data_IF_733302768924
#
_entry.id   IF_733302768924
#
_cell.length_a   1.000
_cell.length_b   1.000
_cell.length_c   1.000
_cell.angle_alpha   90.00
_cell.angle_beta   90.00
_cell.angle_gamma   90.00
#
_symmetry.space_group_name_H-M   'P 1'
#
loop_
_entity.id
_entity.type
_entity.pdbx_description
1 polymer ?
#
# COMPACT_ATOMS: atom_id res chain seq x y z
N UNK A 1 31.51 13.66 6.25
CA UNK A 1 30.89 15.01 5.23
C UNK A 1 29.46 13.98 4.57
N UNK A 2 28.48 14.45 5.17
CA UNK A 2 27.23 14.45 3.96
C UNK A 2 27.17 14.50 2.39
N UNK A 3 26.91 13.50 1.54
CA UNK A 3 27.06 13.09 0.36
C UNK A 3 25.81 13.82 -0.43
N UNK A 4 25.78 14.41 -1.56
CA UNK A 4 24.40 14.48 -2.32
C UNK A 4 24.05 12.66 -2.77
N UNK A 5 23.24 12.52 -3.82
CA UNK A 5 22.14 11.45 -4.39
C UNK A 5 23.24 11.60 -5.53
N UNK A 6 23.97 10.92 -5.99
CA UNK A 6 24.67 10.69 -7.37
C UNK A 6 23.77 9.73 -8.63
N UNK A 7 23.13 10.44 -9.44
CA UNK A 7 22.82 9.33 -10.45
C UNK A 7 23.94 9.14 -11.82
N UNK A 8 24.98 8.42 -10.65
CA UNK A 8 26.00 7.49 -11.89
C UNK A 8 25.29 6.70 -12.57
N UNK A 9 25.28 6.91 -13.77
CA UNK A 9 25.78 5.17 -14.65
C UNK A 9 26.66 5.23 -15.40
N UNK A 10 27.78 4.63 -14.40
CA UNK A 10 29.25 4.16 -15.11
C UNK A 10 29.18 2.87 -15.68
N UNK A 11 28.48 2.92 -17.02
CA UNK A 11 28.07 1.51 -17.39
C UNK A 11 29.12 1.43 -18.69
N UNK A 12 30.58 0.22 -19.23
CA UNK A 12 30.75 0.01 -20.38
C UNK A 12 30.18 -0.22 -21.49
N UNK A 13 29.62 0.94 -22.17
CA UNK A 13 28.32 1.39 -23.17
C UNK A 13 28.65 0.13 -24.20
N UNK A 14 29.66 -0.66 -23.91
CA UNK A 14 29.34 -1.75 -24.86
C UNK A 14 28.95 -3.67 -24.47
N UNK A 15 28.55 -3.45 -23.08
CA UNK A 15 27.83 -4.37 -22.37
C UNK A 15 27.21 -4.03 -21.45
N UNK A 16 25.56 -3.58 -22.17
CA UNK A 16 24.26 -3.34 -21.79
C UNK A 16 23.71 -4.27 -21.09
N UNK A 17 23.99 -5.13 -19.99
CA UNK A 17 23.60 -6.43 -19.84
C UNK A 17 22.80 -5.47 -18.10
N UNK A 18 21.13 -6.15 -18.19
CA UNK A 18 21.11 -5.34 -17.04
C UNK A 18 21.35 -6.54 -15.73
N UNK A 19 21.80 -7.14 -16.14
CA UNK A 19 22.60 -8.09 -14.91
C UNK A 19 23.01 -7.91 -13.63
N UNK A 20 23.78 -6.58 -13.93
CA UNK A 20 24.48 -6.41 -12.40
C UNK A 20 23.26 -5.45 -11.22
N UNK A 21 22.84 -4.67 -11.86
CA UNK A 21 21.71 -4.04 -10.81
C UNK A 21 20.74 -5.10 -10.71
N UNK A 22 20.00 -5.95 -11.57
CA UNK A 22 19.19 -6.91 -11.03
C UNK A 22 20.11 -8.02 -9.66
N UNK A 23 21.12 -8.58 -10.02
CA UNK A 23 21.96 -8.90 -9.20
C UNK A 23 22.45 -8.31 -7.68
N UNK A 24 22.48 -7.05 -7.91
CA UNK A 24 22.77 -6.43 -6.96
C UNK A 24 21.43 -6.45 -5.99
N UNK A 25 20.23 -6.09 -6.18
CA UNK A 25 19.47 -6.27 -5.46
C UNK A 25 18.95 -7.73 -4.81
N UNK A 26 19.48 -8.64 -5.65
CA UNK A 26 19.38 -10.21 -5.73
C UNK A 26 19.88 -10.32 -4.29
N UNK A 27 21.04 -10.42 -4.85
CA UNK A 27 22.24 -10.67 -3.50
C UNK A 27 22.02 -10.17 -2.28
N UNK A 28 21.10 -8.84 -1.87
CA UNK A 28 21.12 -7.61 -1.00
C UNK A 28 19.73 -8.88 -0.61
N UNK A 29 18.58 -9.08 -1.29
CA UNK A 29 18.07 -9.91 -0.37
C UNK A 29 17.75 -11.19 -0.34
N UNK A 30 19.27 -12.08 -0.91
CA UNK A 30 19.41 -13.59 -0.36
C UNK A 30 20.63 -12.91 1.03
N UNK A 31 21.12 -12.60 1.13
CA UNK A 31 21.97 -11.81 2.07
C UNK A 31 20.94 -11.85 3.65
N UNK A 32 19.83 -11.01 3.80
CA UNK A 32 19.19 -10.81 4.50
C UNK A 32 17.65 -11.92 4.85
N UNK A 33 18.08 -13.13 4.05
CA UNK A 33 16.56 -14.04 3.57
C UNK A 33 15.07 -13.06 3.48
N UNK A 34 15.53 -12.46 2.62
CA UNK A 34 13.81 -12.28 2.11
C UNK A 34 13.50 -12.80 0.73
N UNK A 35 12.67 -13.08 0.88
CA UNK A 35 11.71 -13.67 -0.63
C UNK A 35 11.26 -12.87 -1.40
N UNK A 36 11.26 -11.75 -1.05
CA UNK A 36 11.44 -10.27 -2.44
C UNK A 36 12.42 -10.49 -3.02
N UNK A 37 13.51 -11.45 -3.03
CA UNK A 37 14.48 -11.29 -4.16
C UNK A 37 13.95 -11.89 -5.40
N UNK A 38 12.52 -12.40 -5.49
CA UNK A 38 12.31 -13.22 -6.21
C UNK A 38 11.96 -12.85 -7.62
N UNK A 39 11.00 -11.66 -7.49
CA UNK A 39 10.55 -10.64 -8.55
C UNK A 39 11.46 -9.87 -9.28
N UNK A 40 12.51 -9.86 -9.01
CA UNK A 40 14.08 -8.83 -10.04
C UNK A 40 14.32 -9.37 -11.10
N UNK A 41 14.32 -11.15 -10.87
CA UNK A 41 14.71 -11.43 -12.10
C UNK A 41 13.22 -11.46 -13.18
N UNK A 42 11.92 -11.43 -12.87
CA UNK A 42 10.70 -11.24 -13.48
C UNK A 42 11.12 -10.98 -15.16
N UNK A 43 10.52 -11.38 -16.30
CA UNK A 43 10.59 -10.82 -17.04
C UNK A 43 10.33 -9.23 -17.56
N UNK A 44 9.17 -8.57 -16.33
CA UNK A 44 8.87 -7.15 -16.69
C UNK A 44 9.97 -6.80 -16.11
N UNK A 45 10.90 -7.02 -14.86
CA UNK A 45 11.80 -6.12 -14.41
C UNK A 45 12.80 -6.14 -15.43
N UNK A 46 13.54 -7.00 -16.18
CA UNK A 46 14.23 -7.56 -17.66
C UNK A 46 13.94 -6.28 -18.25
N UNK A 47 12.73 -6.19 -19.01
CA UNK A 47 12.26 -5.36 -19.80
C UNK A 47 12.45 -3.41 -19.09
N UNK A 48 12.12 -3.52 -17.76
CA UNK A 48 12.22 -2.21 -17.55
C UNK A 48 13.72 -1.95 -17.43
N UNK A 49 14.47 -2.52 -16.93
CA UNK A 49 15.85 -2.54 -16.51
C UNK A 49 16.43 -1.67 -18.31
N UNK A 50 16.33 -2.50 -18.55
CA UNK A 50 16.72 -2.65 -20.33
C UNK A 50 16.16 -1.38 -20.82
N UNK A 51 14.85 -0.60 -20.31
CA UNK A 51 14.45 0.69 -21.16
C UNK A 51 14.90 1.90 -20.39
N UNK A 52 15.31 1.30 -18.87
CA UNK A 52 16.20 2.50 -17.80
C UNK A 52 17.51 2.79 -18.48
N UNK A 53 18.13 1.66 -19.12
CA UNK A 53 19.58 1.84 -19.62
C UNK A 53 19.37 2.71 -21.03
N UNK A 54 18.68 2.56 -21.55
CA UNK A 54 18.28 2.81 -23.03
C UNK A 54 17.85 4.22 -22.96
N UNK A 55 17.19 5.06 -21.93
CA UNK A 55 17.00 6.48 -21.66
C UNK A 55 18.23 7.01 -20.85
N UNK A 56 18.70 6.58 -19.84
CA UNK A 56 19.55 6.76 -18.90
C UNK A 56 21.34 6.80 -18.76
N UNK A 57 21.58 5.18 -19.59
CA UNK A 57 22.35 4.91 -19.56
C UNK A 57 23.41 5.45 -20.53
N UNK A 58 23.35 6.77 -21.53
CA UNK A 58 23.92 6.93 -22.56
C UNK A 58 24.74 7.78 -21.81
N UNK A 59 26.68 7.72 -22.29
CA UNK A 59 27.64 8.54 -21.90
C UNK A 59 27.34 10.23 -21.71
N UNK A 60 26.68 10.74 -22.53
CA UNK A 60 26.75 12.31 -23.12
C UNK A 60 25.79 12.66 -21.96
N UNK A 61 24.99 12.06 -21.17
CA UNK A 61 23.98 12.28 -20.38
C UNK A 61 24.85 12.61 -18.90
N UNK A 62 25.05 13.32 -18.39
CA UNK A 62 25.77 13.77 -17.40
C UNK A 62 25.15 13.68 -15.94
N UNK A 63 25.82 13.17 -15.38
CA UNK A 63 25.45 12.66 -13.63
C UNK A 63 24.97 13.83 -13.24
N UNK A 64 23.54 13.30 -12.94
CA UNK A 64 22.66 14.44 -11.64
C UNK A 64 22.72 14.34 -10.42
N UNK A 65 23.61 15.01 -10.11
CA UNK A 65 23.69 15.12 -8.25
C UNK A 65 21.98 15.78 -8.08
N UNK A 66 21.58 15.49 -6.95
CA UNK A 66 20.55 15.77 -6.61
C UNK A 66 20.79 16.49 -5.61
N UNK A 67 20.88 18.13 -5.54
CA UNK A 67 21.81 19.00 -4.59
C UNK A 67 20.43 20.17 -4.20
N UNK A 68 19.40 20.01 -4.68
CA UNK A 68 18.29 20.57 -3.56
C UNK A 68 16.70 19.57 -3.64
N UNK A 69 15.92 19.92 -3.08
CA UNK A 69 14.77 19.02 -2.58
C UNK A 69 13.83 18.86 -4.12
N UNK A 70 13.90 19.84 -4.45
CA UNK A 70 13.06 19.93 -5.88
C UNK A 70 13.71 19.31 -6.71
N UNK A 71 14.63 18.51 -7.08
CA UNK A 71 15.61 17.57 -7.82
C UNK A 71 15.19 16.19 -7.45
N UNK A 72 15.13 15.97 -6.00
CA UNK A 72 14.37 14.87 -5.45
C UNK A 72 12.89 14.60 -5.46
N UNK A 73 12.00 15.52 -5.56
CA UNK A 73 10.73 15.53 -6.36
C UNK A 73 10.31 15.27 -7.34
N UNK A 74 11.07 15.72 -8.19
CA UNK A 74 11.34 15.16 -9.45
C UNK A 74 12.02 14.21 -9.77
N UNK A 75 12.68 13.54 -9.12
CA UNK A 75 13.67 12.48 -9.02
C UNK A 75 13.02 10.87 -10.10
N UNK A 76 13.52 11.20 -11.60
CA UNK A 76 13.26 10.03 -12.59
C UNK A 76 13.78 8.77 -12.04
N UNK A 77 12.51 7.55 -11.54
CA UNK A 77 12.83 6.37 -11.08
C UNK A 77 14.16 5.50 -11.60
N UNK A 78 13.99 5.59 -12.86
CA UNK A 78 14.66 4.87 -13.99
C UNK A 78 16.36 5.38 -13.52
N UNK A 79 16.95 6.31 -13.54
CA UNK A 79 17.91 7.00 -13.25
C UNK A 79 18.04 6.65 -11.83
N UNK A 80 17.24 6.91 -10.87
CA UNK A 80 17.37 6.08 -9.17
C UNK A 80 17.96 4.39 -8.95
N UNK A 81 16.82 4.10 -10.20
CA UNK A 81 17.52 2.77 -10.03
C UNK A 81 18.94 1.86 -10.62
N UNK A 82 18.63 2.70 -11.25
CA UNK A 82 20.81 2.31 -12.32
C UNK A 82 21.60 2.62 -11.30
N UNK A 83 21.35 3.84 -10.59
CA UNK A 83 22.44 4.63 -9.61
C UNK A 83 21.93 3.50 -7.94
N UNK A 84 21.05 3.11 -7.66
CA UNK A 84 20.94 3.36 -5.94
C UNK A 84 19.71 1.88 -6.77
N UNK A 85 19.99 0.67 -7.26
CA UNK A 85 19.26 -0.64 -7.48
C UNK A 85 18.54 -0.94 -6.10
N UNK A 86 19.29 -1.02 -4.92
CA UNK A 86 18.05 -1.73 -3.75
C UNK A 86 17.07 -1.05 -3.42
N UNK A 87 17.52 0.33 -3.28
CA UNK A 87 17.10 1.80 -2.40
C UNK A 87 15.56 2.12 -3.50
N UNK A 88 16.32 2.17 -4.76
CA UNK A 88 14.66 2.19 -5.76
C UNK A 88 13.73 0.89 -6.08
N UNK A 89 13.94 -0.29 -5.94
CA UNK A 89 13.33 -1.48 -5.70
C UNK A 89 12.37 -1.64 -4.17
N UNK A 90 13.25 -0.73 -3.26
CA UNK A 90 12.16 -0.99 -2.32
C UNK A 90 11.36 0.20 -2.75
N UNK A 91 11.51 1.43 -3.11
CA UNK A 91 10.81 2.75 -3.44
C UNK A 91 9.62 1.60 -4.22
N UNK A 92 9.50 0.94 -5.43
CA UNK A 92 8.62 0.50 -6.21
C UNK A 92 7.52 -0.24 -5.23
N UNK A 93 8.22 -1.16 -4.83
CA UNK A 93 7.49 -2.05 -3.91
C UNK A 93 6.34 -0.92 -3.22
N UNK A 94 6.73 0.28 -2.43
CA UNK A 94 6.25 1.24 -1.54
C UNK A 94 4.70 1.69 -2.66
N UNK A 95 5.38 2.31 -4.10
CA UNK A 95 4.44 1.86 -4.84
C UNK A 95 3.37 1.34 -5.43
N UNK A 96 3.84 0.28 -5.72
CA UNK A 96 3.15 -0.96 -6.07
C UNK A 96 2.15 -0.43 -4.34
N UNK A 97 2.48 -1.03 -3.45
CA UNK A 97 1.05 -0.78 -2.43
C UNK A 97 0.78 0.00 -2.59
N UNK A 98 0.98 1.36 -2.85
CA UNK A 98 -0.03 2.56 -2.84
C UNK A 98 -1.03 2.04 -3.83
N UNK A 99 -0.37 2.11 -4.96
CA UNK A 99 -1.39 1.77 -6.64
C UNK A 99 -2.48 0.68 -6.04
N UNK A 100 -2.07 -0.39 -5.02
CA UNK A 100 -3.02 -1.17 -5.33
C UNK A 100 -3.83 -1.01 -3.97
N UNK A 101 -3.39 -0.13 -3.01
CA UNK A 101 -4.83 0.31 -1.93
C UNK A 101 -5.39 1.48 -2.59
N UNK A 102 -5.00 1.80 -3.71
CA UNK A 102 -5.41 3.24 -4.13
C UNK A 102 -6.67 2.77 -5.14
N UNK A 103 -6.68 1.47 -6.01
CA UNK A 103 -7.17 0.48 -6.70
C UNK A 103 -8.82 0.16 -5.77
N UNK A 104 -8.17 -0.11 -4.74
CA UNK A 104 -9.31 -0.79 -3.83
C UNK A 104 -10.25 0.16 -3.46
N UNK A 105 -9.59 1.56 -2.77
CA UNK A 105 -10.43 2.26 -1.72
C UNK A 105 -10.88 3.25 -2.90
N UNK A 106 -10.22 3.76 -4.25
CA UNK A 106 -10.86 4.37 -4.90
C UNK A 106 -11.62 4.10 -6.25
N UNK A 107 -11.75 2.78 -5.76
CA UNK A 107 -12.16 2.02 -7.27
C UNK A 107 -11.62 2.34 -8.70
N UNK A 108 -10.67 2.67 -8.81
CA UNK A 108 -10.25 3.36 -9.96
C UNK A 108 -9.74 2.19 -11.21
N UNK A 109 -10.06 2.76 -12.83
CA UNK A 109 -10.13 1.84 -13.60
C UNK A 109 -8.35 1.85 -14.01
N UNK A 110 -8.49 1.31 -15.07
CA UNK A 110 -7.23 0.48 -15.15
C UNK A 110 -6.00 1.79 -16.20
N UNK A 111 -7.19 2.89 -16.38
CA UNK A 111 -6.56 4.06 -17.27
C UNK A 111 -5.97 4.75 -16.19
N UNK A 112 -6.73 4.84 -14.81
CA UNK A 112 -6.27 6.50 -14.02
C UNK A 112 -5.60 5.70 -13.67
N UNK A 113 -5.16 4.45 -13.17
CA UNK A 113 -4.21 3.70 -12.51
C UNK A 113 -2.47 4.15 -13.16
N UNK A 114 -3.12 4.06 -14.70
CA UNK A 114 -1.71 3.72 -15.63
C UNK A 114 -1.40 5.11 -15.00
N UNK A 115 -2.35 6.29 -15.21
CA UNK A 115 -1.71 7.94 -15.00
C UNK A 115 -1.29 8.06 -14.03
N UNK A 116 -1.80 7.26 -12.98
CA UNK A 116 -1.08 7.38 -11.07
C UNK A 116 0.52 6.74 -11.61
N UNK A 117 0.66 5.35 -12.28
CA UNK A 117 1.83 5.00 -12.05
C UNK A 117 3.00 5.52 -13.18
N UNK A 118 2.32 6.37 -14.22
CA UNK A 118 3.40 7.43 -14.72
C UNK A 118 3.83 8.69 -14.26
N UNK A 119 3.79 8.94 -13.52
CA UNK A 119 3.59 10.24 -12.48
C UNK A 119 4.75 10.05 -11.54
N UNK A 120 5.99 10.63 -11.62
CA UNK A 120 7.29 10.33 -10.20
C UNK A 120 6.99 9.98 -8.97
N UNK A 121 7.61 9.15 -8.78
CA UNK A 121 7.32 8.97 -6.88
C UNK A 121 6.67 9.22 -6.30
N UNK A 122 7.96 10.86 -5.81
CA UNK A 122 7.70 12.02 -5.01
C UNK A 122 6.05 12.93 -5.07
N UNK A 123 6.42 13.21 -6.45
CA UNK A 123 4.99 13.93 -7.51
C UNK A 123 3.65 13.29 -7.18
N UNK A 124 3.77 11.70 -7.34
CA UNK A 124 2.26 10.95 -6.69
C UNK A 124 2.12 11.48 -4.93
N UNK A 125 3.08 10.56 -4.35
CA UNK A 125 3.10 11.13 -3.06
C UNK A 125 2.26 12.15 -2.60
N UNK A 126 2.52 13.34 -2.72
CA UNK A 126 1.97 15.05 -2.64
C UNK A 126 0.55 15.18 -3.48
N UNK A 127 0.38 14.03 -4.42
CA UNK A 127 -0.77 14.74 -5.07
C UNK A 127 -2.37 14.95 -4.46
N UNK A 128 -2.37 16.03 -4.60
CA UNK A 128 -3.94 16.87 -3.54
C UNK A 128 -4.59 16.29 -4.17
N UNK A 129 -4.88 16.06 -5.70
CA UNK A 129 -5.69 15.27 -6.57
C UNK A 129 -6.03 13.37 -5.84
N UNK A 130 -5.11 12.67 -5.56
CA UNK A 130 -5.43 11.86 -5.43
C UNK A 130 -6.15 11.61 -3.84
N UNK A 131 -5.66 12.71 -3.33
CA UNK A 131 -5.95 12.61 -2.10
C UNK A 131 -7.33 13.14 -1.55
N UNK A 132 -8.24 14.01 -2.40
CA UNK A 132 -9.11 14.06 -2.60
C UNK A 132 -10.39 13.45 -3.08
N UNK A 133 -9.69 12.37 -3.82
CA UNK A 133 -10.44 11.48 -4.27
C UNK A 133 -11.08 10.04 -2.96
N UNK A 134 -9.79 10.04 -2.58
CA UNK A 134 -9.76 8.72 -1.47
C UNK A 134 -11.09 9.86 -0.49
N UNK A 135 -10.91 10.27 0.29
CA UNK A 135 -11.97 11.16 1.23
C UNK A 135 -13.44 11.10 0.25
N UNK A 136 -13.63 11.23 -0.94
CA UNK A 136 -14.33 11.34 -1.54
C UNK A 136 -15.28 9.50 -1.61
N UNK A 137 -13.96 8.96 -2.10
CA UNK A 137 -14.10 7.32 -1.85
C UNK A 137 -14.25 6.83 -0.58
N UNK A 138 -13.82 7.08 0.55
CA UNK A 138 -14.08 6.40 1.99
C UNK A 138 -15.97 6.97 2.85
N UNK A 139 -15.77 7.93 1.97
CA UNK A 139 -17.08 8.98 2.48
C UNK A 139 -18.63 8.00 1.92
N UNK A 140 -18.34 8.13 0.50
CA UNK A 140 -19.02 7.00 -0.55
C UNK A 140 -19.38 5.61 0.30
N UNK A 141 -17.96 4.78 0.30
CA UNK A 141 -18.25 3.26 0.97
C UNK A 141 -18.65 3.41 2.65
N UNK A 142 -18.63 4.60 3.03
CA UNK A 142 -19.15 4.52 4.50
C UNK A 142 -20.72 5.11 4.12
N UNK A 143 -21.25 5.74 3.56
CA UNK A 143 -22.48 5.97 3.15
C UNK A 143 -23.03 4.52 2.73
N UNK A 144 -22.44 3.89 1.70
CA UNK A 144 -23.28 2.73 1.55
C UNK A 144 -23.50 1.78 2.51
N UNK A 145 -22.36 1.57 3.36
CA UNK A 145 -22.22 0.81 4.58
C UNK A 145 -23.63 1.23 5.68
N UNK A 146 -24.03 2.39 6.07
CA UNK A 146 -24.93 3.12 6.51
C UNK A 146 -25.98 2.73 5.67
N UNK A 147 -26.37 2.89 4.80
CA UNK A 147 -27.48 2.66 3.95
C UNK A 147 -27.80 1.20 3.77
N UNK A 148 -26.81 0.45 4.18
CA UNK A 148 -27.13 -1.22 4.08
C UNK A 148 -27.04 -1.27 2.10
N UNK A 149 -26.41 -0.65 1.75
CA UNK A 149 -26.51 -0.74 0.00
C UNK A 149 -25.10 -2.04 -0.64
N UNK A 150 -24.01 -1.81 0.85
CA UNK A 150 -23.04 -2.37 0.65
C UNK A 150 -23.15 -3.61 2.00
N UNK A 151 -23.91 -4.22 2.36
CA UNK A 151 -23.30 -5.39 3.11
C UNK A 151 -23.23 -6.95 3.15
N UNK A 152 -23.44 -8.05 4.12
CA UNK A 152 -22.89 -9.47 3.79
C UNK A 152 -21.43 -9.42 3.28
N UNK A 153 -21.50 -10.34 2.12
CA UNK A 153 -20.11 -11.29 1.95
C UNK A 153 -19.16 -10.00 1.10
N UNK A 154 -20.34 -9.03 0.41
CA UNK A 154 -19.25 -7.82 -0.44
C UNK A 154 -18.92 -7.00 0.61
N UNK A 155 -19.39 -6.58 1.56
CA UNK A 155 -18.87 -5.73 2.74
C UNK A 155 -17.21 -6.36 3.28
N UNK A 156 -17.93 -7.51 3.64
CA UNK A 156 -16.57 -7.98 4.41
C UNK A 156 -15.48 -8.26 3.30
N UNK A 157 -15.80 -8.69 1.80
CA UNK A 157 -14.18 -8.79 1.13
C UNK A 157 -13.93 -6.87 0.87
N UNK A 158 -14.68 -6.17 1.23
CA UNK A 158 -14.10 -4.90 0.27
C UNK A 158 -13.20 -4.52 1.70
N UNK A 159 -13.65 -4.53 2.79
CA UNK A 159 -12.87 -4.21 4.78
C UNK A 159 -11.29 -5.23 4.74
N UNK A 160 -12.02 -6.42 3.79
CA UNK A 160 -10.51 -7.26 3.92
C UNK A 160 -9.67 -7.07 3.12
N UNK A 161 -10.08 -6.73 1.94
CA UNK A 161 -9.03 -5.90 0.67
C UNK A 161 -8.41 -4.75 1.15
N UNK A 162 -9.58 -3.93 2.03
CA UNK A 162 -8.64 -2.14 2.76
C UNK A 162 -7.35 -2.84 3.52
N UNK A 163 -8.20 -3.54 4.54
CA UNK A 163 -7.13 -4.48 5.78
C UNK A 163 -6.00 -5.34 5.01
N UNK A 164 -5.87 -6.06 4.03
CA UNK A 164 -4.65 -6.68 3.09
C UNK A 164 -3.70 -5.23 2.60
N UNK A 165 -4.39 -4.15 1.76
CA UNK A 165 -3.76 -3.22 1.49
C UNK A 165 -2.96 -2.21 2.39
N UNK A 166 -3.41 -2.36 3.18
CA UNK A 166 -2.52 -1.42 4.79
C UNK A 166 -1.69 -1.97 5.57
N UNK A 167 -1.46 -3.31 5.45
CA UNK A 167 -0.54 -4.31 5.55
C UNK A 167 0.34 -4.08 5.11
N UNK A 168 0.20 -4.43 3.72
CA UNK A 168 1.12 -4.12 2.50
C UNK A 168 1.84 -3.09 2.60
N UNK A 169 1.10 -1.89 2.77
CA UNK A 169 1.61 -0.24 2.40
C UNK A 169 2.69 -0.54 3.61
N UNK A 170 1.72 -0.65 4.81
CA UNK A 170 3.07 -0.49 5.97
C UNK A 170 4.27 -1.36 6.28
N UNK A 171 4.16 -2.82 5.52
CA UNK A 171 4.74 -3.68 5.14
C UNK A 171 6.17 -2.90 4.27
N UNK A 172 5.68 -2.69 3.25
CA UNK A 172 6.34 -1.76 1.92
C UNK A 172 7.29 -0.65 2.49
N UNK A 173 6.53 -0.06 3.88
CA UNK A 173 7.33 1.54 4.35
C UNK A 173 8.01 1.24 5.03
N UNK A 174 7.91 -0.13 5.97
CA UNK A 174 9.34 -0.18 7.19
C UNK A 174 10.07 -0.76 6.31
N UNK A 175 10.51 -1.89 5.35
CA UNK A 175 11.54 -2.16 4.05
C UNK A 175 11.86 -1.10 3.82
N UNK A 176 10.98 -0.45 3.48
CA UNK A 176 11.88 0.85 2.46
C UNK A 176 12.90 2.06 3.68
N UNK A 177 12.28 2.04 4.89
CA UNK A 177 12.81 2.93 5.75
C UNK A 177 14.49 1.79 6.01
N UNK A 178 14.33 0.39 6.04
CA UNK A 178 15.38 -0.29 6.36
C UNK A 178 16.64 0.30 5.59
N UNK A 179 15.85 -0.30 4.36
CA UNK A 179 16.94 -0.32 3.08
C UNK A 179 17.41 0.88 2.80
N UNK A 180 16.59 1.99 3.09
CA UNK A 180 17.12 3.37 2.67
C UNK A 180 18.53 3.62 4.11
N UNK A 181 18.15 3.17 5.33
CA UNK A 181 19.11 3.36 6.01
C UNK A 181 20.66 2.57 5.71
N UNK A 182 20.55 1.99 5.27
CA UNK A 182 21.59 1.30 4.74
C UNK A 182 22.40 1.73 3.29
N UNK A 183 21.24 1.55 2.46
CA UNK A 183 22.32 2.22 0.90
C UNK A 183 22.26 3.32 1.07
N UNK A 184 21.18 3.91 1.90
CA UNK A 184 21.88 5.89 1.21
C UNK A 184 22.53 6.70 2.26
N UNK A 185 23.14 5.67 3.31
CA UNK A 185 23.60 6.19 4.51
C UNK A 185 24.31 7.54 4.27
N UNK A 186 24.35 8.42 4.87
CA UNK A 186 24.76 9.94 5.21
C UNK A 186 24.44 10.65 3.84
N UNK A 187 23.81 10.22 3.07
CA UNK A 187 23.21 11.25 2.04
C UNK A 187 21.91 12.47 2.57
N UNK A 188 22.38 13.29 1.79
CA UNK A 188 21.51 14.53 2.47
C UNK A 188 20.19 15.00 2.52
N UNK A 189 19.28 14.48 1.88
CA UNK A 189 18.05 14.28 1.88
C UNK A 189 17.27 12.97 1.79
N UNK A 190 18.01 11.84 2.59
CA UNK A 190 17.51 10.62 2.63
C UNK A 190 16.26 10.54 3.98
N UNK A 191 16.48 11.14 4.64
CA UNK A 191 15.90 11.68 6.51
C UNK A 191 14.43 12.33 5.88
N UNK A 192 14.11 13.46 4.60
CA UNK A 192 13.52 13.81 3.97
C UNK A 192 12.56 13.06 3.18
N UNK A 193 13.04 12.19 2.34
CA UNK A 193 12.32 11.61 1.70
C UNK A 193 11.55 10.41 2.41
N UNK A 194 12.22 9.62 3.65
CA UNK A 194 11.21 8.85 4.44
C UNK A 194 10.32 9.48 5.51
N UNK A 195 11.01 10.87 5.77
CA UNK A 195 9.85 11.38 6.77
C UNK A 195 8.52 11.83 5.60
N UNK A 196 8.73 12.30 4.06
CA UNK A 196 7.50 12.35 3.32
C UNK A 196 6.98 11.12 2.69
N UNK A 197 7.38 9.80 2.74
CA UNK A 197 6.82 8.25 2.91
C UNK A 197 6.07 8.52 4.24
N UNK A 198 6.42 8.38 5.21
CA UNK A 198 6.07 8.71 6.40
C UNK A 198 4.97 9.12 6.29
N UNK A 199 4.75 10.48 6.16
CA UNK A 199 3.63 11.05 6.37
C UNK A 199 2.68 10.91 5.31
N UNK A 200 2.77 10.35 4.26
CA UNK A 200 2.14 9.95 3.37
C UNK A 200 1.44 8.66 3.96
N UNK A 201 1.54 7.48 4.41
CA UNK A 201 1.22 6.64 4.63
C UNK A 201 0.47 6.78 6.10
N UNK A 202 0.99 7.37 6.70
CA UNK A 202 0.03 7.65 8.05
C UNK A 202 -1.33 8.75 7.58
N UNK A 203 -1.17 9.71 6.44
CA UNK A 203 -2.35 10.18 6.35
C UNK A 203 -3.10 9.45 5.59
N UNK A 204 -2.87 8.20 4.99
CA UNK A 204 -3.38 6.94 3.99
C UNK A 204 -3.84 6.06 5.49
N UNK A 205 -3.60 6.02 6.31
CA UNK A 205 -4.24 5.14 7.34
C UNK A 205 -5.06 6.36 8.47
N UNK A 206 -4.53 7.25 8.92
CA UNK A 206 -5.42 8.28 9.13
C UNK A 206 -6.66 8.47 8.46
N UNK A 207 -6.86 8.73 7.21
CA UNK A 207 -8.08 8.84 6.59
C UNK A 207 -9.27 7.86 6.35
N UNK A 208 -8.39 6.20 6.40
CA UNK A 208 -9.05 5.06 6.42
C UNK A 208 -9.87 5.07 8.42
N UNK A 209 -9.12 5.30 8.73
CA UNK A 209 -9.53 5.43 10.56
C UNK A 209 -10.56 6.47 10.96
N UNK A 210 -10.28 7.38 10.09
CA UNK A 210 -11.83 8.58 10.34
C UNK A 210 -13.17 8.33 9.87
N UNK A 211 -12.56 7.81 8.58
CA UNK A 211 -13.95 7.67 7.47
C UNK A 211 -14.85 6.52 7.41
N UNK A 212 -14.00 5.40 7.91
CA UNK A 212 -14.85 4.41 8.23
C UNK A 212 -15.00 4.29 9.35
N UNK A 213 -14.62 4.79 10.65
CA UNK A 213 -15.10 4.89 12.13
C UNK A 213 -16.85 5.09 12.17
N UNK A 214 -17.41 3.80 12.52
CA UNK A 214 -19.04 3.96 12.33
C UNK A 214 -18.69 4.16 13.68
N UNK A 215 -20.18 5.17 13.76
CA UNK A 215 -20.71 5.76 15.24
C UNK A 215 -20.85 4.17 16.08
N UNK A 216 -20.77 4.50 16.99
CA UNK A 216 -21.04 3.30 18.14
C UNK A 216 -22.55 3.77 18.52
N UNK A 217 -24.08 3.51 17.76
CA UNK A 217 -25.19 3.94 17.45
C UNK A 217 -25.62 4.17 19.44
N UNK A 218 -26.10 4.97 19.71
CA UNK A 218 -26.25 5.28 20.79
C UNK A 218 -27.51 5.00 21.32
N UNK A 219 -27.54 2.96 21.18
CA UNK A 219 -28.41 2.42 21.54
C UNK A 219 -28.37 1.84 22.87
N UNK A 220 -27.85 2.58 23.62
CA UNK A 220 -28.46 2.53 25.49
C UNK A 220 -28.90 3.46 26.36
N UNK A 221 -29.52 4.31 25.89
CA UNK A 221 -30.30 5.34 27.31
C UNK A 221 -31.64 5.64 26.82
N UNK A 222 -32.63 4.46 26.29
CA UNK A 222 -33.45 4.40 26.89
C UNK A 222 -34.43 3.99 28.25
N UNK A 223 -33.85 5.28 28.96
CA UNK A 223 -34.41 5.14 30.21
C UNK A 223 -36.37 5.09 30.19
N UNK A 224 -36.42 3.78 30.40
CA UNK A 224 -37.91 3.53 30.59
C UNK A 224 -38.39 4.97 31.60
N UNK A 225 -38.64 5.65 30.66
CA UNK A 225 -39.79 6.82 31.61
C UNK A 225 -40.78 6.60 31.33
N UNK A 226 -42.05 6.02 31.53
CA UNK A 226 -43.67 6.29 31.68
C UNK A 226 -43.61 7.63 32.10
N UNK A 227 -44.47 8.34 31.73
CA UNK A 227 -45.57 8.94 32.12
C UNK A 227 -45.62 10.31 30.44
N UNK A 228 -46.77 10.01 30.02
CA UNK A 228 -47.88 10.75 29.91
C UNK A 228 -47.79 12.39 29.96
N UNK A 229 -47.77 12.82 29.09
CA UNK A 229 -49.12 13.63 29.08
C UNK A 229 -49.22 14.55 27.50
N UNK A 230 -50.40 14.59 27.38
CA UNK A 230 -51.46 14.84 25.94
C UNK A 230 -50.72 16.31 25.00
N UNK A 231 -51.14 16.50 24.09
CA UNK A 231 -51.22 17.65 23.06
C UNK A 231 -50.48 18.74 22.49
N UNK A 232 -50.89 18.03 20.82
CA UNK A 232 -51.21 19.91 20.45
C UNK A 232 -49.93 20.19 19.39
N UNK A 233 -50.26 19.80 18.03
CA UNK A 233 -50.28 21.02 16.95
C UNK A 233 -49.16 21.96 16.73
N UNK A 234 -48.28 21.76 15.61
CA UNK A 234 -47.88 22.92 14.56
C UNK A 234 -47.23 21.86 13.55
N UNK A 235 -47.88 22.91 12.28
CA UNK A 235 -47.34 22.68 10.96
C UNK A 235 -45.54 22.81 10.88
N UNK A 236 -45.02 22.26 9.60
CA UNK A 236 -44.26 22.76 8.08
C UNK A 236 -43.89 21.90 7.50
N UNK A 237 -44.51 22.08 6.39
CA UNK A 237 -44.42 22.26 4.87
C UNK A 237 -43.01 21.35 4.58
N UNK A 238 -43.16 20.16 3.98
CA UNK A 238 -42.15 19.70 2.77
C UNK A 238 -41.61 20.81 1.95
N UNK A 239 -40.74 20.78 1.46
CA UNK A 239 -40.01 20.52 0.37
C UNK A 239 -38.56 20.70 0.26
N UNK A 240 -38.48 19.21 -0.36
CA UNK A 240 -37.12 19.26 -1.45
C UNK A 240 -37.29 18.24 -2.64
N UNK A 241 -37.47 18.87 -3.30
CA UNK A 241 -37.32 18.62 -4.62
C UNK A 241 -35.93 18.93 -5.38
N UNK A 242 -35.44 17.91 -6.58
CA UNK A 242 -34.47 18.51 -7.56
C UNK A 242 -33.08 17.58 -6.81
N UNK A 243 -32.73 16.34 -7.24
CA UNK A 243 -31.13 15.88 -8.33
C UNK A 243 -31.77 15.47 -9.51
N UNK A 244 -31.84 15.89 -10.42
CA UNK A 244 -31.54 15.69 -11.55
C UNK A 244 -31.26 14.30 -12.20
N UNK A 245 -31.53 13.83 -12.83
CA UNK A 245 -30.72 12.33 -13.37
C UNK A 245 -29.63 12.87 -14.25
N UNK A 246 -28.51 11.96 -13.78
CA UNK A 246 -27.26 11.81 -15.16
C UNK A 246 -27.78 11.03 -15.71
N UNK A 247 -28.45 10.89 -17.11
CA UNK A 247 -27.78 9.98 -18.21
C UNK A 247 -26.39 9.88 -18.11
N UNK A 248 -26.51 8.23 -18.22
CA UNK A 248 -24.67 8.07 -18.75
C UNK A 248 -25.26 7.41 -20.49
N UNK A 249 -24.58 8.11 -21.53
CA UNK A 249 -25.25 7.50 -22.91
C UNK A 249 -24.36 6.05 -23.30
N UNK A 250 -25.09 4.96 -23.42
CA UNK A 250 -24.91 3.94 -23.93
C UNK A 250 -24.21 3.52 -25.30
N UNK A 251 -22.99 2.99 -25.07
CA UNK A 251 -22.10 3.17 -26.18
C UNK A 251 -22.42 1.57 -26.39
N UNK A 252 -22.44 1.75 -27.95
CA UNK A 252 -22.82 0.27 -28.91
C UNK A 252 -21.40 -0.70 -28.77
N UNK A 253 -21.95 -1.48 -28.90
CA UNK A 253 -20.45 -2.66 -29.16
C UNK A 253 -20.47 -2.88 -30.70
N UNK A 254 -18.79 -2.97 -31.80
CA UNK A 254 -18.34 -4.00 -32.32
C UNK A 254 -16.83 -2.95 -33.20
N UNK A 255 -16.35 -3.94 -34.11
CA UNK A 255 -16.03 -5.20 -33.57
C UNK A 255 -14.45 -5.87 -33.36
N UNK A 256 -14.20 -6.72 -33.40
CA UNK A 256 -12.85 -7.44 -33.27
C UNK A 256 -12.87 -7.17 -34.45
N UNK A 257 -11.32 -7.40 -34.97
CA UNK A 257 -10.74 -8.40 -36.15
C UNK A 257 -8.56 -7.80 -36.02
N UNK A 258 -8.09 -8.88 -35.63
CA UNK A 258 -6.51 -8.87 -35.05
C UNK A 258 -5.68 -10.13 -34.98
N UNK A 259 -5.73 -10.95 -36.16
CA UNK A 259 -5.44 -11.99 -35.12
C UNK A 259 -3.74 -11.83 -35.24
N UNK A 260 -2.65 -12.05 -34.68
CA UNK A 260 -1.57 -12.09 -34.68
C UNK A 260 -0.85 -13.54 -33.66
N UNK A 261 -0.62 -14.25 -34.58
CA UNK A 261 0.53 -15.68 -34.34
C UNK A 261 1.26 -15.76 -33.22
N UNK A 262 0.88 -17.06 -32.86
CA UNK A 262 1.53 -17.94 -31.92
C UNK A 262 3.31 -18.01 -32.38
N UNK A 263 3.70 -18.31 -31.10
CA UNK A 263 4.70 -18.60 -31.23
C UNK A 263 5.09 -20.26 -30.92
N UNK A 264 5.89 -20.90 -31.30
CA UNK A 264 6.16 -22.33 -31.17
C UNK A 264 6.55 -22.84 -29.86
N UNK A 265 6.30 -24.30 -29.46
CA UNK A 265 6.40 -25.10 -28.27
C UNK A 265 7.69 -25.43 -28.20
N UNK A 266 8.69 -25.23 -27.22
CA UNK A 266 9.35 -26.01 -26.55
C UNK A 266 9.42 -27.33 -25.33
N UNK A 267 9.96 -27.90 -25.18
CA UNK A 267 9.53 -29.57 -24.55
C UNK A 267 9.40 -29.65 -23.28
N UNK A 268 8.61 -31.07 -23.48
CA UNK A 268 8.11 -31.23 -22.07
C UNK A 268 8.93 -32.07 -21.56
N UNK A 269 9.21 -31.77 -19.97
CA UNK A 269 9.77 -32.80 -18.69
C UNK A 269 8.60 -33.90 -18.32
N UNK A 270 9.05 -34.82 -18.04
CA UNK A 270 8.19 -36.65 -17.74
C UNK A 270 7.74 -36.30 -16.58
N UNK A 271 6.27 -36.10 -16.16
CA UNK A 271 5.67 -36.52 -14.90
C UNK A 271 6.20 -38.30 -14.27
N UNK A 272 6.43 -38.26 -13.10
CA UNK A 272 6.17 -38.91 -12.50
C UNK A 272 4.90 -39.76 -12.17
N UNK A 273 4.51 -41.00 -12.21
CA UNK A 273 3.20 -41.70 -11.80
C UNK A 273 3.21 -42.15 -10.33
N UNK A 274 1.75 -41.68 -9.85
CA UNK A 274 1.43 -42.70 -8.25
C UNK A 274 1.13 -41.51 -7.73
N UNK A 275 -0.14 -41.71 -6.94
CA UNK A 275 -1.23 -42.97 -6.86
C UNK A 275 -2.73 -41.84 -6.46
N UNK A 276 -3.79 -42.85 -7.09
CA UNK A 276 -5.01 -43.11 -6.25
C UNK A 276 -5.45 -43.36 -5.66
N UNK A 277 -6.40 -42.17 -4.48
CA UNK A 277 -6.99 -42.49 -3.42
C UNK A 277 -7.99 -42.16 -3.70
N UNK A 278 -8.93 -42.95 -3.84
CA UNK A 278 -10.67 -43.18 -3.67
C UNK A 278 -11.35 -42.40 -2.69
N UNK A 279 -12.22 -41.82 -3.01
CA UNK A 279 -13.48 -41.26 -2.19
C UNK A 279 -13.90 -40.92 -0.78
N UNK A 280 -13.93 -39.81 -0.01
CA UNK A 280 -15.41 -39.80 0.24
C UNK A 280 -16.22 -38.33 0.39
N UNK A 281 -17.62 -38.84 -0.22
CA UNK A 281 -18.56 -38.07 -0.02
C UNK A 281 -19.47 -37.57 1.21
N UNK A 282 -18.65 -36.34 1.65
CA UNK A 282 -19.59 -36.07 3.22
C UNK A 282 -20.68 -34.86 2.40
N UNK A 283 -21.57 -34.95 3.84
CA UNK A 283 -23.12 -34.44 3.23
C UNK A 283 -23.14 -33.14 3.85
N UNK A 284 -23.78 -32.23 3.26
CA UNK A 284 -24.33 -30.84 3.90
C UNK A 284 -24.92 -30.60 5.32
N UNK A 285 -24.70 -29.83 5.54
CA UNK A 285 -24.89 -29.31 6.98
C UNK A 285 -25.84 -28.32 6.64
N UNK A 286 -26.94 -28.05 7.52
CA UNK A 286 -28.19 -27.35 7.30
C UNK A 286 -28.09 -26.02 7.82
N UNK A 287 -28.80 -24.88 6.95
CA UNK A 287 -28.60 -23.11 7.23
C UNK A 287 -28.90 -22.86 8.33
N UNK A 288 -27.69 -22.34 9.34
CA UNK A 288 -28.01 -21.60 10.62
C UNK A 288 -28.12 -20.48 10.50
N UNK A 289 -29.35 -19.49 11.09
CA UNK A 289 -29.59 -18.11 11.04
C UNK A 289 -28.44 -17.07 11.21
N UNK A 290 -28.48 -16.55 10.28
CA UNK A 290 -27.27 -14.99 10.23
C UNK A 290 -27.42 -14.51 11.10
N UNK A 291 -27.21 -14.81 12.53
CA UNK A 291 -27.54 -13.45 13.25
C UNK A 291 -25.68 -13.20 14.35
N UNK A 292 -25.06 -14.10 13.67
CA UNK A 292 -23.59 -13.85 14.30
C UNK A 292 -22.62 -13.46 13.51
N UNK A 293 -22.75 -12.81 12.56
CA UNK A 293 -21.83 -12.09 11.68
C UNK A 293 -21.33 -10.68 12.08
N UNK A 294 -22.09 -10.35 12.63
CA UNK A 294 -21.78 -8.76 13.08
C UNK A 294 -20.74 -8.48 14.07
N UNK A 295 -20.00 -9.44 14.87
CA UNK A 295 -19.27 -9.67 16.26
C UNK A 295 -17.82 -9.91 15.39
N UNK A 296 -17.80 -10.33 14.22
CA UNK A 296 -16.83 -10.32 13.65
C UNK A 296 -16.24 -9.18 13.03
N UNK A 297 -16.85 -8.15 12.14
CA UNK A 297 -16.40 -6.95 11.65
C UNK A 297 -15.47 -5.92 13.01
N UNK A 298 -16.68 -5.90 14.15
CA UNK A 298 -16.06 -5.39 15.24
C UNK A 298 -14.50 -5.95 15.61
N UNK A 299 -14.60 -7.06 15.89
CA UNK A 299 -13.12 -7.56 15.72
C UNK A 299 -11.83 -7.30 14.91
N UNK A 300 -12.45 -7.01 13.82
CA UNK A 300 -11.79 -6.45 12.69
C UNK A 300 -11.11 -5.21 12.68
N UNK A 301 -12.28 -4.15 12.96
CA UNK A 301 -11.53 -2.86 13.73
C UNK A 301 -11.02 -2.61 14.66
N UNK A 302 -11.25 -3.92 16.07
CA UNK A 302 -10.60 -3.64 16.99
C UNK A 302 -8.65 -3.66 16.72
N UNK A 303 -8.95 -4.88 15.54
CA UNK A 303 -7.53 -5.29 15.28
C UNK A 303 -6.79 -4.38 14.17
N UNK A 304 -7.12 -3.31 13.54
CA UNK A 304 -7.01 -2.20 12.69
C UNK A 304 -6.51 -1.09 13.89
N UNK A 305 -7.23 -1.04 14.76
CA UNK A 305 -7.42 -0.15 16.03
C UNK A 305 -5.80 -0.36 16.67
N UNK A 306 -5.75 -1.68 17.17
CA UNK A 306 -4.97 -2.17 18.04
C UNK A 306 -3.37 -2.52 17.08
N UNK A 307 -2.99 -2.45 16.05
CA UNK A 307 -2.35 -2.63 15.55
C UNK A 307 -1.74 -0.97 15.22
N UNK A 308 -2.56 -0.42 15.10
CA UNK A 308 -2.38 1.31 15.06
C UNK A 308 -1.64 2.14 16.27
N UNK A 309 -2.33 0.84 17.40
CA UNK A 309 -1.53 1.57 18.64
C UNK A 309 -0.70 1.29 19.03
N UNK A 310 -0.37 -0.01 18.62
CA UNK A 310 0.95 -1.03 18.29
C UNK A 310 2.49 -0.22 18.10
N UNK A 311 2.03 0.52 16.42
CA UNK A 311 2.91 1.18 16.13
C UNK A 311 3.70 2.04 16.54
N UNK A 312 2.51 3.68 16.99
CA UNK A 312 2.50 4.56 17.33
C UNK A 312 3.36 4.31 18.68
N UNK A 313 2.69 3.27 19.91
CA UNK A 313 3.65 2.87 21.23
C UNK A 313 4.93 2.92 20.86
N UNK A 314 4.93 1.48 19.79
CA UNK A 314 6.59 1.29 18.96
C UNK A 314 7.57 2.58 19.14
N UNK A 315 6.77 3.23 18.06
CA UNK A 315 7.40 4.11 17.25
C UNK A 315 7.81 5.72 18.93
N UNK A 316 6.96 5.99 20.04
CA UNK A 316 7.15 6.37 20.96
C UNK A 316 8.01 5.58 22.17
N UNK A 317 8.40 4.65 22.05
CA UNK A 317 9.27 3.98 22.64
C UNK A 317 10.89 4.33 22.03
N UNK A 318 10.71 3.87 20.46
CA UNK A 318 11.91 4.23 19.82
C UNK A 318 12.64 5.70 20.08
N UNK A 319 11.08 6.89 19.69
CA UNK A 319 11.65 8.38 20.30
C UNK A 319 12.31 8.52 21.06
N UNK A 320 11.33 8.20 22.42
CA UNK A 320 11.41 8.97 23.64
C UNK A 320 12.64 8.26 24.58
N UNK A 321 13.21 6.82 24.56
CA UNK A 321 13.81 5.83 24.79
C UNK A 321 15.82 6.72 24.80
N UNK A 322 15.70 7.00 23.47
CA UNK A 322 17.52 7.25 23.70
C UNK A 322 16.91 9.18 24.18
N UNK A 323 16.03 9.71 24.14
CA UNK A 323 16.22 10.97 24.54
C UNK A 323 16.05 10.57 26.62
N UNK A 324 15.46 10.02 27.06
CA UNK A 324 15.56 9.92 28.27
C UNK A 324 16.81 9.27 28.62
N UNK A 325 17.62 8.21 27.48
CA UNK A 325 19.02 8.04 28.12
C UNK A 325 19.75 8.91 28.00
N UNK A 326 19.77 9.76 27.26
CA UNK A 326 20.30 10.92 26.88
C UNK A 326 19.90 12.15 27.98
N UNK A 327 19.31 11.99 28.84
CA UNK A 327 18.72 13.25 30.31
C UNK A 327 19.45 12.28 31.23
N UNK A 328 19.88 11.12 31.44
CA UNK A 328 19.97 10.40 32.58
C UNK A 328 19.22 9.47 33.46
N UNK A 329 18.01 9.80 32.97
CA UNK A 329 16.76 8.74 33.63
C UNK A 329 16.77 7.54 33.65
N UNK A 330 17.67 6.87 32.94
CA UNK A 330 17.86 5.55 32.52
C UNK A 330 19.37 5.27 32.81
N UNK A 331 19.64 4.27 33.74
CA UNK A 331 21.15 3.88 33.83
C UNK A 331 21.15 2.68 32.85
N UNK A 332 22.20 2.46 32.22
CA UNK A 332 22.28 1.61 31.21
C UNK A 332 22.77 0.12 31.24
N UNK A 333 22.43 -0.28 32.55
CA UNK A 333 22.73 -1.54 32.76
C UNK A 333 21.40 -2.67 33.48
N UNK A 334 20.60 -2.59 32.86
CA UNK A 334 19.48 -3.60 33.31
C UNK A 334 19.07 -4.57 32.49
N UNK A 335 19.37 -4.64 30.93
CA UNK A 335 19.15 -5.63 29.74
C UNK A 335 20.61 -6.47 29.66
N UNK A 336 21.22 -7.32 30.26
CA UNK A 336 21.54 -8.33 29.64
C UNK A 336 20.39 -9.56 29.21
N UNK A 337 20.03 -9.85 28.38
CA UNK A 337 19.16 -11.11 28.07
C UNK A 337 20.29 -12.36 27.84
N UNK A 338 19.97 -13.13 29.02
CA UNK A 338 21.07 -13.86 29.46
C UNK A 338 20.98 -14.53 30.72
N UNK A 339 20.05 -14.25 31.81
CA UNK A 339 20.04 -14.52 32.84
C UNK A 339 18.51 -15.37 33.53
N UNK A 340 18.64 -16.93 32.88
CA UNK A 340 17.50 -17.28 33.31
C UNK A 340 17.97 -18.99 33.25
N UNK A 341 18.91 -19.52 33.89
CA UNK A 341 19.29 -20.93 34.02
C UNK A 341 19.33 -21.00 35.48
N UNK A 342 18.30 -21.53 36.70
CA UNK A 342 18.53 -22.43 37.52
C UNK A 342 16.96 -22.04 38.49
#
# INVERSE_FOLDING_TARGET
>A
MASYIQLHTELDTRDCNPTPQQRAVYSYHEEIHSDAADDIYSFEWFERTKLFFKQFGRPEKRVTTLRTWEMVEELDFGAFFLAHPVAAYSLWHLLQACYDLDRVVCGCSQEELAKRKAMKPFVYLRAKRIRIQWVKSLKHLKEKIECGTLEGDELVRTLYDILCGVERLVASSTALKENFAVNLKDMIFVDKMLQKVTTFVDDRCGMIAAHLKLEESQETSRQENESSSDEALDDSMSNLQNISEIKFPTIPPKPANGSRKRPKRQPTFPKPKGNEISMKSHSNPAATKPAQKYNSLYSLIELLMYASLFTAFGLAIYTVLPLLQSHGFLTPNLITPGGLLL
#
